data_IF_831712349469
#
_entry.id   IF_831712349469
#
_cell.length_a   1.000
_cell.length_b   1.000
_cell.length_c   1.000
_cell.angle_alpha   90.00
_cell.angle_beta   90.00
_cell.angle_gamma   90.00
#
_symmetry.space_group_name_H-M   'P 1'
#
loop_
_entity.id
_entity.type
_entity.pdbx_description
1 polymer ?
#
# COMPACT_ATOMS: atom_id res chain seq x y z
N UNK A 1 -23.04 6.28 8.03
CA UNK A 1 -22.65 7.13 6.96
C UNK A 1 -22.12 8.25 6.71
N UNK A 2 -20.89 8.92 6.81
CA UNK A 2 -20.79 10.47 7.29
C UNK A 2 -20.51 10.96 5.90
N UNK A 3 -21.53 12.25 5.68
CA UNK A 3 -21.44 13.29 4.67
C UNK A 3 -20.85 14.28 4.99
N UNK A 4 -20.60 15.18 3.57
CA UNK A 4 -20.12 16.53 3.62
C UNK A 4 -20.57 17.25 2.52
N UNK A 5 -21.46 18.19 3.69
CA UNK A 5 -22.41 19.71 2.44
C UNK A 5 -21.33 20.54 1.78
N UNK A 6 -21.65 20.53 0.68
CA UNK A 6 -20.76 21.29 -0.69
C UNK A 6 -22.15 22.04 -1.27
N UNK A 7 -21.89 23.21 -1.06
CA UNK A 7 -23.02 23.97 -2.14
C UNK A 7 -24.57 23.07 -1.57
N UNK A 8 -24.29 22.91 -0.57
CA UNK A 8 -26.25 22.47 -0.14
C UNK A 8 -26.43 20.83 -0.51
N UNK A 9 -25.42 20.49 -1.29
CA UNK A 9 -26.00 18.95 -1.33
C UNK A 9 -24.86 18.17 -0.57
N UNK A 10 -25.07 17.13 -0.01
CA UNK A 10 -25.06 16.58 0.68
C UNK A 10 -24.06 15.29 -0.17
N UNK A 11 -22.67 14.93 -0.10
CA UNK A 11 -21.87 14.03 -0.41
C UNK A 11 -21.63 13.30 0.27
N UNK A 12 -21.95 11.87 0.07
CA UNK A 12 -20.88 10.58 0.93
C UNK A 12 -19.80 10.47 1.44
N UNK A 13 -18.99 10.61 1.92
CA UNK A 13 -17.81 9.70 2.47
C UNK A 13 -17.51 8.70 2.80
N UNK A 14 -17.32 7.77 1.70
CA UNK A 14 -16.81 6.47 1.87
C UNK A 14 -16.28 5.98 3.34
N UNK A 15 -16.86 4.70 4.51
CA UNK A 15 -16.25 4.19 5.67
C UNK A 15 -14.87 3.81 4.82
N UNK A 16 -14.81 3.04 3.83
CA UNK A 16 -13.97 2.33 3.39
C UNK A 16 -13.46 2.95 1.61
N UNK A 17 -12.63 3.00 1.31
CA UNK A 17 -12.36 3.60 0.10
C UNK A 17 -11.80 2.10 -0.79
N UNK A 18 -12.02 2.01 -2.45
CA UNK A 18 -11.89 1.34 -2.90
C UNK A 18 -10.11 1.31 -3.12
N UNK A 19 -9.68 0.11 -3.63
CA UNK A 19 -8.00 0.25 -4.08
C UNK A 19 -7.78 1.41 -4.90
N UNK A 20 -8.66 1.53 -5.82
CA UNK A 20 -8.51 2.31 -6.83
C UNK A 20 -8.19 4.11 -5.90
N UNK A 21 -9.67 4.01 -5.53
CA UNK A 21 -9.71 4.83 -4.70
C UNK A 21 -8.38 5.49 -3.68
N UNK A 22 -7.89 4.56 -3.19
CA UNK A 22 -6.73 4.33 -2.40
C UNK A 22 -5.56 5.01 -2.64
N UNK A 23 -5.08 4.08 -3.93
CA UNK A 23 -4.01 4.43 -4.63
C UNK A 23 -3.88 6.04 -5.18
N UNK A 24 -5.16 6.29 -5.56
CA UNK A 24 -5.56 7.95 -6.37
C UNK A 24 -4.78 8.97 -5.05
N UNK A 25 -5.75 8.95 -3.91
CA UNK A 25 -5.17 9.59 -2.55
C UNK A 25 -4.24 9.60 -2.03
N UNK A 26 -3.47 8.28 -1.75
CA UNK A 26 -1.96 8.28 -1.45
C UNK A 26 -0.89 9.22 -2.38
N UNK A 27 -1.29 9.16 -3.21
CA UNK A 27 -0.34 10.08 -4.21
C UNK A 27 -0.05 11.50 -3.92
N UNK A 28 -1.62 12.28 -3.14
CA UNK A 28 -1.14 13.52 -2.21
C UNK A 28 -0.56 13.59 -0.83
N UNK A 29 0.04 15.03 -1.30
CA UNK A 29 0.38 15.03 0.62
C UNK A 29 -0.78 16.12 1.33
N UNK A 30 -1.23 14.79 2.09
CA UNK A 30 -2.68 15.38 3.15
C UNK A 30 -2.30 16.40 3.24
N UNK A 31 -1.34 16.74 4.07
CA UNK A 31 -1.00 18.28 5.15
C UNK A 31 -1.26 19.48 4.36
N UNK A 32 -0.66 19.18 2.77
CA UNK A 32 -1.21 20.27 2.04
C UNK A 32 -2.38 20.97 1.70
N UNK A 33 -2.90 21.71 2.35
CA UNK A 33 -4.67 22.54 1.98
C UNK A 33 -4.69 22.45 0.35
N UNK A 34 -3.61 23.27 -0.17
CA UNK A 34 -3.84 22.97 -1.80
C UNK A 34 -4.31 21.58 -2.59
N UNK A 35 -4.07 20.69 -1.73
CA UNK A 35 -4.43 19.29 -2.19
C UNK A 35 -6.15 18.57 -1.50
N UNK A 36 -6.63 20.01 -0.74
CA UNK A 36 -7.48 19.14 -0.02
C UNK A 36 -8.63 19.00 -1.22
N UNK A 37 -8.98 20.16 -1.95
CA UNK A 37 -9.79 20.36 -3.32
C UNK A 37 -10.10 18.62 -3.95
N UNK A 38 -8.78 18.60 -4.40
CA UNK A 38 -9.05 17.20 -5.52
C UNK A 38 -8.75 16.36 -4.27
N UNK A 39 -8.29 15.97 -3.20
CA UNK A 39 -8.38 14.66 -2.24
C UNK A 39 -10.12 14.01 -1.93
N UNK A 40 -11.02 15.42 -2.02
CA UNK A 40 -12.31 15.70 -1.38
C UNK A 40 -13.26 14.93 -2.44
N UNK A 41 -12.60 15.55 -3.90
CA UNK A 41 -12.98 14.85 -4.92
C UNK A 41 -13.17 14.16 -5.43
N UNK A 42 -12.13 12.97 -5.24
CA UNK A 42 -11.69 11.64 -5.12
C UNK A 42 -12.66 10.61 -3.72
N UNK A 43 -12.69 10.89 -3.26
CA UNK A 43 -13.18 10.76 -1.92
C UNK A 43 -14.85 11.04 -2.20
N UNK A 44 -14.77 12.12 -2.43
CA UNK A 44 -16.69 12.19 -2.52
C UNK A 44 -17.30 11.89 -3.39
N UNK A 45 -16.81 11.86 -4.95
CA UNK A 45 -17.26 11.92 -6.10
C UNK A 45 -17.99 13.68 -6.52
N UNK A 46 -17.10 14.60 -5.71
CA UNK A 46 -17.64 15.73 -5.68
C UNK A 46 -17.06 16.30 -6.98
N UNK A 47 -17.69 17.17 -8.04
CA UNK A 47 -16.93 18.05 -9.12
C UNK A 47 -15.89 19.10 -8.45
N UNK A 48 -14.88 18.97 -8.98
CA UNK A 48 -13.71 20.06 -8.41
C UNK A 48 -13.68 21.33 -8.13
N UNK A 49 -15.00 21.47 -9.41
CA UNK A 49 -15.00 22.86 -9.12
C UNK A 49 -16.21 23.34 -8.25
N UNK A 50 -16.83 22.04 -7.86
CA UNK A 50 -18.25 22.69 -6.49
C UNK A 50 -17.15 22.98 -5.45
N UNK A 51 -16.28 22.41 -5.01
CA UNK A 51 -15.37 22.28 -4.08
C UNK A 51 -14.79 23.21 -4.25
N UNK A 52 -14.10 24.30 -5.02
CA UNK A 52 -13.12 25.16 -5.33
C UNK A 52 -13.77 26.19 -4.18
N UNK A 53 -15.02 26.78 -4.42
CA UNK A 53 -15.64 27.78 -3.43
C UNK A 53 -15.94 27.70 -2.18
N UNK A 54 -15.84 25.89 -1.47
CA UNK A 54 -15.77 25.80 -0.37
C UNK A 54 -14.58 26.12 0.76
N UNK A 55 -15.22 26.74 1.82
CA UNK A 55 -13.38 27.69 2.93
C UNK A 55 -13.21 26.25 3.47
N UNK A 56 -11.94 26.70 3.54
CA UNK A 56 -10.62 25.13 4.15
C UNK A 56 -11.26 24.83 5.34
N UNK A 57 -11.37 25.64 5.71
CA UNK A 57 -12.32 25.28 7.72
C UNK A 57 -13.34 24.36 7.26
N UNK A 58 -14.13 24.39 6.21
CA UNK A 58 -15.60 23.25 6.45
C UNK A 58 -14.41 22.22 5.88
N UNK A 59 -13.57 22.03 5.24
CA UNK A 59 -12.62 20.46 4.65
C UNK A 59 -12.06 20.15 5.37
N UNK A 60 -11.92 20.71 6.77
CA UNK A 60 -10.30 20.38 7.66
C UNK A 60 -11.28 18.93 8.21
N UNK A 61 -12.59 18.36 8.66
CA UNK A 61 -13.31 17.82 9.18
C UNK A 61 -12.90 16.51 8.34
N UNK A 62 -13.91 17.00 7.15
CA UNK A 62 -13.71 15.84 6.15
C UNK A 62 -12.35 15.34 5.81
N UNK A 63 -11.43 15.90 5.89
CA UNK A 63 -10.05 15.64 5.55
C UNK A 63 -9.04 14.64 6.61
N UNK A 64 -9.85 15.04 8.02
CA UNK A 64 -9.25 13.89 8.78
C UNK A 64 -10.16 12.94 8.80
N UNK A 65 -11.26 13.14 8.39
CA UNK A 65 -11.77 11.33 7.69
C UNK A 65 -11.60 10.58 6.66
N UNK A 66 -11.61 11.58 6.19
CA UNK A 66 -10.36 10.42 4.63
C UNK A 66 -8.99 9.95 5.12
N UNK A 67 -8.37 11.16 6.31
CA UNK A 67 -6.63 10.55 6.35
C UNK A 67 -7.17 9.34 7.10
N UNK A 68 -8.17 9.35 8.17
CA UNK A 68 -8.20 8.36 9.05
C UNK A 68 -8.78 7.18 8.58
N UNK A 69 -9.69 7.13 7.19
CA UNK A 69 -10.09 5.89 6.36
C UNK A 69 -9.03 5.44 5.41
N UNK A 70 -7.76 6.16 5.25
CA UNK A 70 -6.84 5.70 4.79
C UNK A 70 -6.04 4.99 5.44
N UNK A 71 -6.12 5.10 7.12
CA UNK A 71 -5.49 3.99 7.79
C UNK A 71 -5.96 2.56 7.89
N UNK A 72 -7.11 3.00 7.82
CA UNK A 72 -7.97 1.47 8.25
C UNK A 72 -7.62 0.37 7.58
N UNK A 73 -7.82 -1.05 8.69
CA UNK A 73 -8.09 -2.24 8.36
C UNK A 73 -9.25 -3.31 8.54
N UNK A 74 -9.53 -3.70 8.01
CA UNK A 74 -10.60 -4.84 7.88
C UNK A 74 -10.47 -6.58 7.59
N UNK A 75 -10.47 -6.86 8.80
CA UNK A 75 -10.27 -8.41 8.43
C UNK A 75 -11.31 -8.72 7.20
N UNK A 76 -10.79 -9.94 6.54
CA UNK A 76 -11.30 -10.53 5.70
C UNK A 76 -10.58 -12.17 5.39
N UNK A 77 -11.24 -12.52 4.61
CA UNK A 77 -10.73 -14.02 4.45
C UNK A 77 -10.02 -14.12 2.60
N UNK A 78 -8.98 -14.43 3.38
CA UNK A 78 -7.82 -14.78 2.40
C UNK A 78 -7.46 -16.61 2.07
N UNK A 79 -6.83 -16.34 0.83
CA UNK A 79 -6.14 -17.80 0.70
C UNK A 79 -5.07 -17.79 1.76
N UNK A 80 -4.45 -19.03 1.89
CA UNK A 80 -3.09 -19.28 2.57
C UNK A 80 -2.11 -18.92 1.90
N UNK A 81 -1.04 -18.19 2.31
CA UNK A 81 0.30 -17.77 1.59
C UNK A 81 1.16 -18.95 1.51
N UNK A 82 1.09 -20.04 2.09
CA UNK A 82 2.06 -21.28 1.16
C UNK A 82 1.31 -21.37 0.19
N UNK A 83 0.42 -21.18 -0.57
CA UNK A 83 -0.37 -21.27 -1.61
C UNK A 83 0.57 -20.54 -2.55
N UNK A 84 1.13 -19.65 -2.66
CA UNK A 84 1.38 -18.48 -3.70
C UNK A 84 2.92 -19.35 -4.06
N UNK A 85 2.61 -19.02 -5.41
CA UNK A 85 3.63 -19.99 -6.57
C UNK A 85 4.67 -19.11 -6.09
N UNK A 86 5.85 -19.56 -6.31
CA UNK A 86 6.97 -18.77 -6.31
C UNK A 86 7.26 -17.87 -7.50
N UNK A 87 6.57 -17.13 -8.36
CA UNK A 87 6.54 -16.40 -9.14
C UNK A 87 5.97 -15.41 -8.39
N UNK A 88 4.73 -15.54 -7.91
CA UNK A 88 3.91 -14.48 -7.12
C UNK A 88 4.55 -13.89 -5.76
N UNK A 89 5.49 -14.81 -5.04
CA UNK A 89 6.44 -14.11 -4.02
C UNK A 89 7.48 -13.53 -4.62
N UNK A 90 7.79 -13.34 -5.81
CA UNK A 90 8.94 -12.64 -6.52
C UNK A 90 8.51 -11.24 -6.76
N UNK A 91 7.17 -11.32 -7.33
CA UNK A 91 6.45 -10.31 -7.89
C UNK A 91 5.86 -9.35 -6.77
N UNK A 92 5.60 -9.86 -5.79
CA UNK A 92 5.09 -9.02 -4.44
C UNK A 92 6.48 -8.31 -3.88
N UNK A 93 7.36 -9.21 -3.69
CA UNK A 93 8.77 -8.13 -3.07
C UNK A 93 9.20 -7.74 -4.20
N UNK A 94 9.02 -7.53 -5.31
CA UNK A 94 9.64 -6.84 -5.80
C UNK A 94 8.35 -5.70 -5.90
N UNK A 95 6.93 -5.83 -5.99
CA UNK A 95 6.41 -4.77 -5.90
C UNK A 95 6.06 -3.83 -4.44
N UNK A 96 6.39 -4.74 -3.25
CA UNK A 96 6.69 -4.03 -1.99
C UNK A 96 7.91 -3.20 -1.87
N UNK A 97 9.23 -3.70 -2.73
CA UNK A 97 10.45 -2.51 -2.62
C UNK A 97 9.95 -1.48 -3.67
N UNK A 98 8.80 -1.33 -4.53
CA UNK A 98 8.72 -0.27 -5.43
C UNK A 98 8.04 0.37 -4.95
N UNK A 99 7.04 0.18 -3.92
CA UNK A 99 6.61 0.95 -2.90
C UNK A 99 4.74 0.73 -2.71
N UNK A 100 4.05 0.25 -1.89
CA UNK A 100 2.75 -0.08 -1.84
C UNK A 100 1.72 0.78 -2.43
N UNK A 101 1.91 2.03 -2.00
CA UNK A 101 1.17 3.25 -2.76
C UNK A 101 1.30 3.30 -4.28
N UNK A 102 1.73 2.70 -4.80
CA UNK A 102 1.90 2.43 -6.22
C UNK A 102 1.05 1.01 -7.08
N UNK A 103 2.13 0.22 -6.04
CA UNK A 103 1.27 -1.30 -6.65
C UNK A 103 0.38 -1.96 -6.17
N UNK A 104 -0.80 -1.61 -5.00
CA UNK A 104 -1.66 -1.56 -3.89
C UNK A 104 -2.48 -2.77 -5.00
N UNK A 105 -2.59 -2.91 -6.15
CA UNK A 105 -3.49 -3.08 -6.68
C UNK A 105 -3.31 -4.46 -7.62
N UNK A 106 -2.44 -4.64 -7.76
CA UNK A 106 -1.03 -6.14 -8.32
C UNK A 106 -0.69 -6.31 -7.15
N UNK A 107 -0.53 -5.89 -5.73
CA UNK A 107 -0.28 -7.25 -4.48
C UNK A 107 -1.72 -7.61 -4.04
N UNK A 108 -2.62 -7.09 -4.61
CA UNK A 108 -4.51 -7.25 -4.04
C UNK A 108 -4.91 -8.37 -4.91
N UNK A 109 -4.25 -8.23 -6.34
CA UNK A 109 -4.65 -9.06 -7.40
C UNK A 109 -3.95 -10.70 -6.52
N UNK A 110 -2.74 -10.75 -6.47
CA UNK A 110 -1.66 -11.71 -6.21
C UNK A 110 -2.77 -12.48 -4.75
N UNK A 111 -2.96 -11.19 -3.62
CA UNK A 111 -2.86 -11.68 -2.49
C UNK A 111 -4.38 -11.70 -2.18
N UNK A 112 -5.07 -11.26 -2.61
CA UNK A 112 -6.70 -11.00 -2.15
C UNK A 112 -7.57 -10.61 -3.38
N UNK A 113 -7.48 -10.99 -4.66
CA UNK A 113 -8.64 -10.85 -5.66
C UNK A 113 -9.99 -10.13 -5.46
N UNK A 114 -10.45 -10.76 -4.28
CA UNK A 114 -12.08 -10.74 -3.81
C UNK A 114 -12.01 -9.75 -3.00
N UNK A 115 -10.83 -8.91 -2.71
CA UNK A 115 -11.29 -7.19 -1.71
C UNK A 115 -11.98 -6.73 -2.06
N UNK A 116 -13.07 -6.55 -1.28
CA UNK A 116 -13.71 -5.47 -1.38
C UNK A 116 -13.48 -3.75 -1.56
N UNK A 117 -12.78 -3.34 -0.70
CA UNK A 117 -11.83 -2.36 -0.77
C UNK A 117 -10.74 -1.95 -0.32
N UNK A 118 -9.89 -1.51 0.03
CA UNK A 118 -8.55 -1.13 0.10
C UNK A 118 -8.09 -1.39 2.05
N UNK A 119 -9.14 -1.96 2.58
CA UNK A 119 -9.04 -1.85 3.95
C UNK A 119 -8.82 -3.16 4.42
N UNK A 120 -9.40 -3.97 3.28
CA UNK A 120 -9.07 -5.90 3.22
C UNK A 120 -7.69 -5.78 2.76
N UNK A 121 -7.56 -5.16 1.51
CA UNK A 121 -6.55 -5.57 0.60
C UNK A 121 -5.28 -5.24 1.76
N UNK A 122 -5.37 -4.08 2.80
CA UNK A 122 -3.94 -3.72 3.05
C UNK A 122 -4.25 -4.60 4.57
N UNK A 123 -5.05 -4.92 5.15
CA UNK A 123 -4.94 -5.70 6.27
C UNK A 123 -4.28 -7.28 6.05
N UNK A 124 -5.04 -8.13 4.78
CA UNK A 124 -4.69 -9.27 3.94
C UNK A 124 -2.85 -8.42 3.83
N UNK A 125 -2.14 -7.42 3.44
CA UNK A 125 -1.21 -7.35 3.11
C UNK A 125 0.10 -7.30 4.11
N UNK A 126 -0.84 -6.31 5.13
CA UNK A 126 -0.09 -6.27 6.70
C UNK A 126 0.19 -7.73 7.20
N UNK A 127 -0.53 -8.96 7.19
CA UNK A 127 -0.56 -10.43 7.52
C UNK A 127 0.58 -10.93 6.96
N UNK A 128 0.56 -10.50 5.01
CA UNK A 128 1.56 -10.99 4.25
C UNK A 128 3.15 -10.76 4.90
N UNK A 129 3.24 -9.48 5.10
CA UNK A 129 4.15 -8.83 5.42
C UNK A 129 5.02 -9.68 6.99
N UNK A 130 4.15 -10.02 7.61
CA UNK A 130 4.46 -10.57 8.92
C UNK A 130 4.65 -12.02 8.88
N UNK A 131 3.51 -12.44 7.66
CA UNK A 131 4.15 -13.97 7.44
C UNK A 131 5.55 -13.97 6.78
N UNK A 132 5.78 -13.07 5.60
CA UNK A 132 6.89 -12.80 5.07
C UNK A 132 8.70 -12.55 5.99
N UNK A 133 8.51 -11.79 7.26
CA UNK A 133 9.52 -11.59 8.03
C UNK A 133 9.57 -13.25 8.61
N UNK A 134 8.62 -13.98 9.16
CA UNK A 134 8.75 -15.27 9.69
C UNK A 134 9.53 -16.07 8.57
N UNK A 135 9.01 -16.18 7.39
CA UNK A 135 10.30 -16.97 6.55
C UNK A 135 11.52 -16.61 6.33
N UNK A 136 11.35 -15.14 6.32
CA UNK A 136 13.11 -14.89 5.94
C UNK A 136 14.05 -15.52 7.08
N UNK A 137 13.20 -15.08 8.39
CA UNK A 137 13.85 -15.48 9.66
C UNK A 137 14.19 -16.68 10.14
N UNK A 138 13.12 -17.90 9.69
CA UNK A 138 13.44 -19.50 9.49
C UNK A 138 14.35 -19.82 8.72
N UNK A 139 14.81 -18.96 7.22
CA UNK A 139 15.33 -19.36 6.44
C UNK A 139 16.38 -18.46 6.21
N UNK A 140 17.00 -18.37 7.31
CA UNK A 140 18.41 -17.17 7.13
C UNK A 140 19.07 -17.41 6.34
N UNK A 141 19.20 -19.02 5.92
CA UNK A 141 20.70 -19.26 5.06
C UNK A 141 20.35 -19.20 3.65
N UNK A 142 18.91 -19.19 3.30
CA UNK A 142 18.69 -18.41 1.87
C UNK A 142 18.94 -17.30 1.66
N UNK A 143 18.18 -16.48 2.15
CA UNK A 143 17.81 -15.46 2.56
C UNK A 143 18.62 -14.31 2.40
N UNK A 144 19.67 -14.76 3.21
CA UNK A 144 20.72 -13.89 4.47
C UNK A 144 20.43 -13.53 5.28
N UNK A 145 21.49 -12.49 6.11
CA UNK A 145 21.08 -11.66 7.61
C UNK A 145 20.52 -10.70 6.96
N UNK A 146 19.29 -9.78 6.90
CA UNK A 146 19.29 -8.50 6.85
C UNK A 146 20.67 -7.96 7.78
N UNK A 147 21.46 -7.64 6.45
CA UNK A 147 22.34 -6.86 7.45
C UNK A 147 21.83 -6.00 8.48
N UNK A 148 22.20 -6.26 9.75
CA UNK A 148 22.23 -4.95 10.79
C UNK A 148 23.20 -3.80 10.63
N UNK A 149 23.98 -4.08 9.61
CA UNK A 149 25.32 -3.21 8.88
C UNK A 149 24.94 -2.56 7.91
N UNK A 150 23.89 -2.71 6.88
CA UNK A 150 23.68 -1.82 6.40
C UNK A 150 23.84 -0.41 6.65
N UNK A 151 25.02 0.77 5.74
CA UNK A 151 25.53 1.50 6.15
C UNK A 151 24.08 2.51 6.23
N UNK A 152 24.22 3.57 7.12
CA UNK A 152 22.90 4.18 6.89
C UNK A 152 23.42 5.40 6.39
N UNK A 153 22.50 6.12 5.41
CA UNK A 153 22.86 7.17 5.01
C UNK A 153 23.84 8.50 5.41
N UNK A 154 24.24 9.21 5.52
CA UNK A 154 24.82 10.58 6.28
C UNK A 154 23.30 11.27 6.93
N UNK A 155 22.31 11.17 6.40
CA UNK A 155 20.89 11.46 6.74
C UNK A 155 19.58 10.63 7.51
N UNK A 156 20.59 9.20 7.81
CA UNK A 156 19.87 8.11 8.75
C UNK A 156 18.87 7.48 8.21
N UNK A 157 18.95 7.70 7.06
CA UNK A 157 17.83 6.49 5.64
C UNK A 157 18.81 5.30 5.16
N UNK A 158 17.81 4.17 4.92
CA UNK A 158 18.36 3.23 4.35
C UNK A 158 17.61 3.18 2.67
N UNK A 159 18.93 2.95 2.02
CA UNK A 159 18.89 2.80 0.81
C UNK A 159 17.93 1.69 0.37
N UNK A 160 16.55 1.87 0.27
CA UNK A 160 15.99 0.64 -0.83
C UNK A 160 16.36 -0.11 -1.34
N UNK A 161 16.26 -1.37 -1.31
CA UNK A 161 16.53 -2.18 -2.77
C UNK A 161 15.81 -1.45 -3.82
N UNK A 162 15.98 -1.48 -4.79
CA UNK A 162 15.18 -0.70 -6.27
C UNK A 162 14.52 -2.79 -6.47
N UNK A 163 13.46 -2.58 -7.42
CA UNK A 163 12.80 -4.10 -7.80
C UNK A 163 14.19 -4.74 -8.53
N UNK A 164 15.25 -3.84 -9.39
CA UNK A 164 15.94 -4.72 -10.05
C UNK A 164 16.56 -5.74 -9.04
N UNK A 165 17.40 -5.41 -8.41
CA UNK A 165 18.25 -5.64 -7.12
C UNK A 165 17.52 -6.76 -6.23
N UNK A 166 16.54 -6.40 -6.16
CA UNK A 166 15.29 -8.08 -5.58
C UNK A 166 15.00 -8.88 -5.94
N UNK A 167 14.97 -8.85 -7.55
CA UNK A 167 14.69 -9.68 -8.89
C UNK A 167 16.19 -10.33 -8.73
N UNK A 168 17.62 -9.72 -8.48
CA UNK A 168 18.91 -10.19 -8.34
C UNK A 168 19.06 -11.08 -7.34
N UNK A 169 18.57 -10.66 -6.10
CA UNK A 169 18.51 -11.72 -5.13
C UNK A 169 18.28 -13.06 -5.47
N UNK A 170 16.09 -12.73 -5.46
CA UNK A 170 15.62 -14.02 -5.96
C UNK A 170 16.17 -14.87 -6.87
N UNK A 171 17.36 -14.57 -8.04
CA UNK A 171 17.98 -15.18 -9.18
C UNK A 171 19.11 -15.92 -8.55
N UNK A 172 19.54 -15.16 -7.73
CA UNK A 172 21.00 -15.99 -6.87
C UNK A 172 20.70 -17.69 -5.82
N UNK A 173 19.14 -17.42 -5.51
CA UNK A 173 18.40 -18.22 -4.43
C UNK A 173 17.90 -19.27 -5.55
N UNK A 174 17.65 -18.80 -7.07
CA UNK A 174 17.09 -20.17 -7.55
C UNK A 174 18.59 -20.92 -8.08
N UNK A 175 19.25 -19.97 -8.22
CA UNK A 175 21.04 -20.57 -9.03
C UNK A 175 21.33 -21.75 -7.79
N UNK A 176 21.17 -21.44 -6.55
CA UNK A 176 21.72 -22.25 -5.41
C UNK A 176 20.66 -23.12 -5.14
N UNK A 177 19.70 -23.45 -5.05
CA UNK A 177 18.56 -24.10 -5.02
C UNK A 177 18.89 -25.14 -6.35
N UNK A 178 19.00 -24.82 -7.42
CA UNK A 178 19.16 -25.68 -8.51
C UNK A 178 20.40 -26.72 -8.73
N UNK A 179 21.44 -26.30 -7.67
CA UNK A 179 22.89 -26.65 -7.40
C UNK A 179 23.79 -26.88 -8.09
N UNK A 180 22.86 -25.60 -9.18
CA UNK A 180 24.14 -25.06 -9.97
C UNK A 180 24.87 -23.98 -9.29
N UNK A 181 26.38 -24.04 -9.14
CA UNK A 181 27.31 -23.46 -8.69
C UNK A 181 28.16 -22.90 -9.94
N UNK A 182 27.67 -21.75 -9.80
CA UNK A 182 28.23 -20.72 -10.67
C UNK A 182 29.63 -20.03 -10.02
#
# INVERSE_FOLDING_TARGET
MVTVQINEVDYPLPLYFSVDQWVELVKWDLDEPKNWTKVLSVSTGCPLFDISDTPVDGMQLAMAFVVSGLKRRKECKHNSFSDLSFGQWVDLDVYLSLGVDKYLKEITNILVPEAKDAAEALWVLDNFINFRKYIYREYKELFGTPDEDEPLNDDGSVDKPDGMQVARNWYKIIVRLSGDDI
#
